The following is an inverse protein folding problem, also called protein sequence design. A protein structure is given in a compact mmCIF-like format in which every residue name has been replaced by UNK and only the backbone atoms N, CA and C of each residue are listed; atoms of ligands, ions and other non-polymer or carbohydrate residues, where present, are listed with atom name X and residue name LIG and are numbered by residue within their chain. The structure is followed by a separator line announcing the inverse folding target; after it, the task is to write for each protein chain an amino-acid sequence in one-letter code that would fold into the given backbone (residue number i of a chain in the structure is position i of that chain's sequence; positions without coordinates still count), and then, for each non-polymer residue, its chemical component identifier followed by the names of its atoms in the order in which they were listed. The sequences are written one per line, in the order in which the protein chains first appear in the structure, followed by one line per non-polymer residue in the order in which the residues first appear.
data_IF_235701422183
#
_entry.id   IF_235701422183
#
_cell.length_a   1.000
_cell.length_b   1.000
_cell.length_c   1.000
_cell.angle_alpha   90.00
_cell.angle_beta   90.00
_cell.angle_gamma   90.00
#
_symmetry.space_group_name_H-M   'P 1'
#
loop_
_entity.id
_entity.type
_entity.pdbx_description
1 polymer ?
#
# COMPACT_ATOMS: atom_id res chain seq x y z
N UNK A 1 17.20 10.42 3.07
CA UNK A 1 17.77 9.23 3.34
C UNK A 1 17.41 7.86 2.88
N UNK A 2 16.06 7.59 2.17
CA UNK A 2 15.09 7.04 2.20
C UNK A 2 15.16 6.15 0.54
N UNK A 3 16.37 6.67 -0.26
CA UNK A 3 16.94 6.47 -1.13
C UNK A 3 17.93 5.41 -1.40
N UNK A 4 18.63 5.46 -1.20
CA UNK A 4 19.75 4.03 -0.40
C UNK A 4 19.09 2.77 -0.18
N UNK A 5 17.89 3.09 0.80
CA UNK A 5 17.86 1.64 0.99
C UNK A 5 16.85 0.96 0.05
N UNK A 6 15.71 1.97 -0.54
CA UNK A 6 15.19 1.27 -1.67
C UNK A 6 15.78 0.81 -2.82
N UNK A 7 17.21 1.43 -3.19
CA UNK A 7 17.99 0.73 -3.73
C UNK A 7 18.54 -0.55 -3.56
N UNK A 8 18.86 -0.71 -2.25
CA UNK A 8 19.31 -1.94 -1.65
C UNK A 8 18.52 -2.88 -1.81
N UNK A 9 17.10 -2.65 -1.55
CA UNK A 9 15.78 -3.34 -1.23
C UNK A 9 15.76 -4.13 -3.05
N UNK A 10 15.87 -3.24 -3.89
CA UNK A 10 15.94 -3.84 -5.48
C UNK A 10 16.47 -4.54 -5.60
N UNK A 11 17.90 -4.30 -5.09
CA UNK A 11 18.81 -5.35 -5.46
C UNK A 11 18.68 -6.71 -4.97
N UNK A 12 18.64 -6.65 -4.20
CA UNK A 12 18.35 -7.94 -3.16
C UNK A 12 17.06 -8.61 -3.50
N UNK A 13 16.09 -8.35 -4.17
CA UNK A 13 14.87 -8.28 -4.40
C UNK A 13 15.00 -9.43 -5.97
N UNK A 14 16.23 -8.51 -6.74
CA UNK A 14 16.61 -8.82 -8.40
C UNK A 14 17.74 -10.37 -7.46
N UNK A 15 18.41 -10.62 -6.60
CA UNK A 15 19.42 -11.56 -6.19
C UNK A 15 18.69 -12.61 -5.97
N UNK A 16 17.31 -12.88 -5.28
CA UNK A 16 16.17 -13.51 -4.80
C UNK A 16 15.61 -13.72 -6.16
N UNK A 17 15.06 -13.38 -6.49
CA UNK A 17 14.57 -13.45 -8.28
C UNK A 17 15.00 -14.32 -9.22
N UNK A 18 16.40 -14.00 -9.51
CA UNK A 18 17.03 -14.89 -10.40
C UNK A 18 16.86 -16.50 -10.55
N UNK A 19 17.51 -16.59 -9.21
CA UNK A 19 17.26 -18.06 -8.83
C UNK A 19 16.26 -18.36 -9.06
N UNK A 20 14.92 -17.89 -8.13
CA UNK A 20 13.38 -18.50 -8.50
C UNK A 20 13.41 -18.56 -9.28
N UNK A 21 13.66 -17.78 -10.53
CA UNK A 21 12.89 -17.71 -11.53
C UNK A 21 13.56 -19.02 -12.50
N UNK A 22 14.74 -19.50 -11.91
CA UNK A 22 15.96 -20.43 -12.92
C UNK A 22 15.17 -21.58 -12.15
N UNK A 23 14.61 -22.08 -11.42
CA UNK A 23 13.75 -22.94 -10.49
C UNK A 23 12.32 -23.01 -11.62
N UNK A 24 11.82 -21.65 -11.52
CA UNK A 24 10.63 -21.95 -12.18
C UNK A 24 10.62 -22.49 -13.70
N UNK A 25 11.68 -22.04 -14.47
CA UNK A 25 12.15 -22.56 -15.37
C UNK A 25 12.09 -23.82 -15.67
N UNK A 26 12.95 -24.45 -14.81
CA UNK A 26 12.97 -26.05 -14.60
C UNK A 26 11.69 -26.88 -14.41
N UNK A 27 10.71 -26.70 -13.61
CA UNK A 27 9.67 -27.03 -13.40
C UNK A 27 9.06 -26.54 -14.46
N UNK A 28 8.64 -25.68 -14.85
CA UNK A 28 8.00 -25.22 -16.26
C UNK A 28 8.28 -25.85 -17.45
N UNK A 29 9.58 -25.89 -17.82
CA UNK A 29 10.11 -26.97 -18.48
C UNK A 29 9.63 -28.58 -18.78
N UNK A 30 9.78 -29.30 -17.10
CA UNK A 30 9.21 -30.14 -16.79
C UNK A 30 7.66 -31.06 -17.50
N UNK A 31 6.90 -29.51 -16.15
CA UNK A 31 5.64 -29.43 -16.55
C UNK A 31 4.61 -29.08 -17.67
N UNK A 32 4.14 -30.47 -18.04
CA UNK A 32 3.21 -30.35 -19.07
C UNK A 32 2.04 -29.14 -19.29
N UNK A 33 1.52 -29.25 -18.11
CA UNK A 33 0.29 -27.99 -17.46
C UNK A 33 1.32 -26.49 -17.43
N UNK A 34 2.38 -26.58 -16.88
CA UNK A 34 2.64 -25.42 -16.87
C UNK A 34 3.40 -24.67 -17.66
N UNK A 35 4.27 -25.54 -18.16
CA UNK A 35 4.59 -25.04 -19.85
C UNK A 35 3.64 -24.37 -20.73
N UNK A 36 2.83 -24.27 -21.13
CA UNK A 36 2.03 -23.47 -22.12
C UNK A 36 1.58 -22.17 -20.99
N UNK A 37 1.32 -22.06 -20.05
CA UNK A 37 0.93 -21.13 -19.18
C UNK A 37 1.66 -20.21 -19.53
N UNK A 38 3.31 -20.75 -18.61
CA UNK A 38 4.42 -19.35 -18.89
C UNK A 38 4.58 -18.93 -20.35
N UNK A 39 4.82 -20.11 -21.37
CA UNK A 39 5.08 -19.37 -22.67
C UNK A 39 3.81 -18.80 -23.42
N UNK A 40 2.85 -18.43 -22.53
CA UNK A 40 1.83 -17.29 -22.99
C UNK A 40 1.65 -16.13 -22.23
N UNK A 41 2.42 -16.18 -20.82
CA UNK A 41 2.99 -15.07 -20.15
C UNK A 41 3.87 -14.43 -20.57
N UNK A 42 5.07 -15.36 -21.44
CA UNK A 42 6.65 -14.63 -21.92
C UNK A 42 6.09 -13.86 -22.68
N UNK A 43 5.19 -14.57 -23.92
CA UNK A 43 4.48 -13.78 -25.23
C UNK A 43 3.81 -12.37 -24.86
N UNK A 44 3.09 -12.37 -23.86
CA UNK A 44 2.37 -11.58 -23.42
C UNK A 44 2.87 -10.75 -23.10
N UNK A 45 3.95 -10.59 -21.84
CA UNK A 45 5.04 -10.02 -21.38
C UNK A 45 6.34 -8.96 -22.89
N UNK A 46 6.38 -10.00 -23.35
CA UNK A 46 7.18 -9.41 -24.65
C UNK A 46 6.66 -8.52 -25.61
N UNK A 47 5.52 -8.53 -25.78
CA UNK A 47 4.06 -7.66 -26.28
C UNK A 47 4.07 -6.49 -25.27
N UNK A 48 4.12 -7.05 -24.68
CA UNK A 48 3.83 -5.39 -23.83
C UNK A 48 5.14 -4.70 -23.80
N UNK A 49 6.29 -5.42 -23.32
CA UNK A 49 7.69 -4.38 -23.37
C UNK A 49 7.72 -3.81 -24.92
N UNK A 50 7.33 -4.33 -25.35
CA UNK A 50 7.74 -3.89 -27.37
C UNK A 50 6.49 -2.98 -27.58
N UNK A 51 5.17 -2.85 -26.73
CA UNK A 51 4.45 -1.47 -27.16
C UNK A 51 4.93 -0.50 -25.83
N UNK A 52 5.19 -0.88 -24.63
CA UNK A 52 5.67 0.31 -24.04
C UNK A 52 7.63 0.99 -24.65
N UNK A 53 7.54 0.10 -25.77
CA UNK A 53 9.34 0.83 -26.87
C UNK A 53 8.66 1.25 -28.20
N UNK A 54 7.60 1.45 -28.12
CA UNK A 54 6.93 2.02 -29.06
C UNK A 54 7.12 1.17 -30.75
N UNK A 55 7.63 -0.44 -30.31
CA UNK A 55 7.55 -0.86 -31.39
C UNK A 55 6.33 -1.59 -31.38
N UNK A 56 5.87 -1.69 -33.24
CA UNK A 56 5.08 -2.55 -33.17
C UNK A 56 4.82 -3.52 -34.43
N UNK A 57 6.30 -4.33 -34.35
CA UNK A 57 6.52 -5.60 -34.28
C UNK A 57 5.80 -6.54 -33.17
N UNK A 58 4.93 -7.97 -34.09
CA UNK A 58 4.55 -9.05 -32.86
C UNK A 58 5.76 -9.90 -32.84
N UNK A 59 5.72 -9.83 -31.77
CA UNK A 59 7.62 -10.88 -31.77
C UNK A 59 6.93 -11.95 -31.40
N UNK A 60 7.47 -13.22 -33.03
CA UNK A 60 7.39 -14.81 -33.15
C UNK A 60 8.30 -14.95 -31.87
N UNK A 61 8.86 -14.94 -30.65
CA UNK A 61 9.41 -15.01 -30.00
C UNK A 61 9.09 -16.88 -29.78
N UNK A 62 10.09 -17.60 -30.10
CA UNK A 62 10.86 -19.06 -30.00
C UNK A 62 10.22 -20.02 -28.52
N UNK A 63 9.83 -20.77 -28.32
CA UNK A 63 8.70 -21.11 -27.12
C UNK A 63 10.30 -21.03 -26.14
N UNK A 64 11.07 -21.47 -25.88
CA UNK A 64 12.21 -21.63 -25.09
C UNK A 64 12.58 -20.39 -24.48
N UNK A 65 12.96 -18.67 -25.35
CA UNK A 65 12.56 -18.09 -24.88
C UNK A 65 11.22 -16.86 -24.39
N UNK A 66 10.28 -17.56 -25.03
CA UNK A 66 9.08 -17.52 -24.04
C UNK A 66 9.02 -17.93 -23.06
N UNK A 67 9.62 -19.23 -22.51
CA UNK A 67 9.73 -19.85 -21.15
C UNK A 67 10.81 -19.02 -20.04
N UNK A 68 11.38 -18.68 -20.64
CA UNK A 68 12.67 -17.85 -19.49
C UNK A 68 11.90 -16.50 -19.49
N UNK A 69 11.25 -15.75 -20.24
CA UNK A 69 10.69 -14.63 -20.04
C UNK A 69 9.22 -14.95 -19.24
N UNK A 70 8.58 -15.75 -19.28
CA UNK A 70 7.65 -16.39 -18.60
C UNK A 70 7.80 -16.59 -17.28
N UNK A 71 8.87 -17.18 -16.81
CA UNK A 71 9.67 -17.40 -15.62
C UNK A 71 10.14 -15.93 -14.39
N UNK A 72 10.83 -15.41 -15.61
CA UNK A 72 11.09 -14.22 -14.86
C UNK A 72 10.16 -13.12 -14.97
N UNK A 73 9.13 -12.85 -16.00
CA UNK A 73 7.61 -12.04 -15.56
C UNK A 73 6.80 -12.47 -14.27
N UNK A 74 6.66 -13.80 -14.38
CA UNK A 74 5.83 -14.38 -12.76
C UNK A 74 6.67 -13.48 -11.79
N UNK A 75 7.69 -13.87 -11.61
CA UNK A 75 8.58 -13.86 -10.16
C UNK A 75 8.77 -12.39 -9.94
N UNK A 76 8.60 -11.61 -11.32
CA UNK A 76 8.00 -9.65 -11.17
C UNK A 76 6.96 -9.29 -10.75
N UNK A 77 6.14 -10.52 -11.25
CA UNK A 77 4.19 -10.35 -10.89
C UNK A 77 4.89 -10.53 -9.51
N UNK A 78 4.79 -11.79 -9.02
CA UNK A 78 4.76 -12.16 -7.51
C UNK A 78 5.75 -10.88 -6.48
N UNK A 79 6.98 -10.64 -6.94
CA UNK A 79 7.15 -9.45 -6.18
C UNK A 79 6.61 -8.12 -6.00
N UNK A 80 6.12 -7.82 -7.10
CA UNK A 80 5.29 -6.77 -7.67
C UNK A 80 3.80 -6.60 -6.62
N UNK A 81 3.22 -7.80 -6.47
CA UNK A 81 1.67 -8.21 -5.66
C UNK A 81 2.00 -7.96 -4.59
N UNK A 82 3.02 -8.40 -3.52
CA UNK A 82 3.88 -8.67 -2.65
C UNK A 82 4.08 -7.01 -2.12
N UNK A 83 4.83 -6.08 -2.94
CA UNK A 83 4.61 -4.89 -2.96
C UNK A 83 3.48 -4.40 -2.86
N UNK A 84 2.79 -3.88 -3.91
CA UNK A 84 1.13 -3.92 -3.99
C UNK A 84 0.54 -3.69 -2.18
N UNK A 85 0.69 -5.35 -2.01
CA UNK A 85 -0.30 -5.98 -0.82
C UNK A 85 0.54 -5.20 0.71
N UNK A 86 1.66 -4.75 0.66
CA UNK A 86 2.20 -4.23 2.14
C UNK A 86 1.98 -2.36 1.59
N UNK A 87 1.70 -1.97 0.72
CA UNK A 87 1.22 -0.69 0.67
C UNK A 87 -0.29 -0.56 0.71
N UNK A 88 -1.28 -1.13 -0.01
CA UNK A 88 -2.45 -1.24 0.50
C UNK A 88 -2.67 -1.54 2.37
N UNK A 89 -1.63 -2.58 2.69
CA UNK A 89 -1.70 -2.66 4.09
C UNK A 89 -1.60 -1.84 4.70
N UNK A 90 -0.33 -1.04 4.30
CA UNK A 90 0.01 0.37 5.37
C UNK A 90 -0.72 1.55 5.43
N UNK A 91 -1.82 1.68 4.04
CA UNK A 91 -2.35 2.79 3.67
C UNK A 91 -3.89 2.42 4.59
N UNK A 92 -4.37 1.10 4.72
CA UNK A 92 -5.42 0.85 5.70
C UNK A 92 -5.21 0.82 7.36
N UNK A 93 -3.95 0.46 7.36
CA UNK A 93 -3.52 0.93 9.03
C UNK A 93 -3.39 2.60 9.34
N UNK A 94 -2.98 3.21 8.23
CA UNK A 94 -3.13 4.79 8.68
C UNK A 94 -4.76 5.20 8.28
N UNK A 95 -4.97 4.60 7.83
CA UNK A 95 -6.64 5.02 7.23
C UNK A 95 -7.04 4.66 9.24
N UNK A 96 -7.01 3.56 9.70
CA UNK A 96 -7.55 3.34 11.18
C UNK A 96 -6.95 4.26 12.09
N UNK A 97 -5.86 4.32 11.96
CA UNK A 97 -4.96 5.20 13.16
C UNK A 97 -5.60 6.84 12.84
N UNK A 98 -6.00 7.18 11.78
CA UNK A 98 -6.75 8.68 11.49
C UNK A 98 -7.81 8.91 11.94
N UNK A 99 -8.90 7.50 11.37
CA UNK A 99 -9.93 7.59 12.34
C UNK A 99 -10.07 7.46 13.65
N UNK A 100 -9.54 6.56 14.56
CA UNK A 100 -9.61 6.77 15.77
C UNK A 100 -8.95 7.76 16.52
N UNK A 101 -7.97 8.68 15.69
CA UNK A 101 -7.24 10.14 16.48
C UNK A 101 -8.25 11.21 16.19
N UNK A 102 -9.33 10.44 15.17
CA UNK A 102 -10.71 11.85 14.64
C UNK A 102 -11.68 11.61 15.94
N UNK A 103 -12.10 10.31 16.42
CA UNK A 103 -12.69 10.27 17.23
C UNK A 103 -12.02 10.48 18.59
N UNK A 104 -11.21 10.06 18.80
CA UNK A 104 -10.30 10.72 20.37
C UNK A 104 -10.57 12.10 20.03
N UNK A 105 -10.45 13.36 19.50
CA UNK A 105 -10.68 14.35 18.79
C UNK A 105 -11.59 14.77 19.31
N UNK A 106 -12.63 14.52 18.66
CA UNK A 106 -14.45 14.55 18.84
C UNK A 106 -14.47 14.73 20.27
N UNK A 107 -14.50 13.59 20.92
CA UNK A 107 -14.26 13.26 22.41
C UNK A 107 -14.14 14.34 23.60
N UNK A 108 -12.82 14.60 23.10
CA UNK A 108 -11.80 15.60 23.62
C UNK A 108 -12.43 17.14 23.19
N UNK A 109 -13.40 17.67 22.27
CA UNK A 109 -14.30 18.40 21.91
C UNK A 109 -15.24 18.35 22.99
N UNK A 110 -16.12 17.27 22.52
CA UNK A 110 -17.18 17.09 23.42
C UNK A 110 -16.82 17.39 25.18
N UNK A 111 -15.96 17.38 25.81
CA UNK A 111 -15.38 17.56 26.61
C UNK A 111 -15.00 19.15 27.42
N UNK A 112 -14.70 18.99 25.92
CA UNK A 112 -14.11 21.16 26.06
C UNK A 112 -15.74 22.12 26.48
N UNK A 113 -16.69 21.70 25.43
CA UNK A 113 -17.51 22.36 25.48
C UNK A 113 -18.72 22.10 26.47
N UNK A 114 -18.14 20.80 27.19
CA UNK A 114 -19.40 20.53 28.71
C UNK A 114 -18.49 21.10 29.73
N UNK A 115 -17.30 21.08 30.21
CA UNK A 115 -16.25 22.14 30.58
C UNK A 115 -16.71 23.72 30.45
N UNK A 116 -16.84 24.45 29.34
CA UNK A 116 -17.18 25.70 29.08
C UNK A 116 -18.32 25.99 29.33
N UNK A 117 -19.70 25.23 29.24
CA UNK A 117 -21.00 24.90 29.77
C UNK A 117 -21.21 25.07 31.25
N UNK A 118 -20.31 24.28 31.97
CA UNK A 118 -20.62 24.42 33.49
C UNK A 118 -19.33 25.58 33.54
N UNK A 119 -18.73 25.75 33.03
CA UNK A 119 -17.71 27.18 33.88
C UNK A 119 -19.01 28.70 33.55
N UNK A 120 -19.54 28.57 32.47
CA UNK A 120 -20.63 29.57 32.08
C UNK A 120 -21.59 29.69 33.37
N UNK A 121 -22.09 28.41 33.42
CA UNK A 121 -23.46 28.47 34.42
C UNK A 121 -22.61 28.95 35.57
N UNK A 122 -21.65 28.41 36.60
CA UNK A 122 -20.87 29.30 37.74
C UNK A 122 -20.62 30.08 37.61
N UNK A 123 -20.41 31.07 36.15
CA UNK A 123 -20.37 32.16 36.41
C UNK A 123 -21.12 33.43 36.34
N UNK A 124 -22.28 32.48 36.02
CA UNK A 124 -23.92 33.32 35.59
C UNK A 124 -24.28 33.33 37.27
N UNK A 125 -23.98 32.26 38.11
CA UNK A 125 -24.26 31.86 39.51
C UNK A 125 -24.06 32.61 40.41
N UNK A 126 -22.61 33.12 39.87
CA UNK A 126 -21.57 33.95 40.97
C UNK A 126 -21.96 35.41 40.60
N UNK A 127 -22.88 35.61 39.24
CA UNK A 127 -23.24 37.01 39.31
C UNK A 127 -24.24 37.29 39.62
N UNK A 128 -25.05 36.22 39.92
CA UNK A 128 -26.43 36.74 40.67
C UNK A 128 -26.01 36.62 41.96
N UNK A 129 -25.34 35.76 42.59
CA UNK A 129 -24.77 35.73 44.04
C UNK A 129 -24.44 37.65 44.64
N UNK A 130 -23.28 38.03 43.09
CA UNK A 130 -23.01 39.18 43.66
C UNK A 130 -23.80 40.42 43.42
N UNK A 131 -24.91 40.00 42.48
CA UNK A 131 -26.36 41.57 42.52
C UNK A 131 -26.94 41.45 43.97
N UNK A 132 -27.47 39.92 44.42
CA UNK A 132 -27.79 39.62 45.73
C UNK A 132 -27.00 40.61 47.03
N UNK A 133 -25.44 40.72 47.11
CA UNK A 133 -24.92 41.17 48.23
C UNK A 133 -24.54 42.34 47.99
N UNK A 134 -24.98 42.93 46.73
CA UNK A 134 -24.80 44.65 46.09
C UNK A 134 -26.28 45.33 46.80
N UNK A 135 -27.20 44.68 46.21
CA UNK A 135 -28.60 45.64 46.96
C UNK A 135 -28.86 44.82 48.19
N UNK A 136 -28.05 44.92 48.89
CA UNK A 136 -29.01 44.85 50.54
C UNK A 136 -30.12 45.70 51.57
N UNK A 137 -30.86 44.66 50.99
CA UNK A 137 -32.51 45.72 51.77
C UNK A 137 -32.12 46.09 53.28
#
# INVERSE_FOLDING_TARGET
MVVPVLKLGSLLAKMIAKPVAKNLYVIGKESVVLRPWFVRLGRGYSRLTMRLQGSRASPNVPEEEALTAGSEAFVELAVLITACSLVIYELGHVLQESKQKAEELEENFMKVERALAEAKSNTEDMALILRQLQDPA
#
